data_IF_428412411109
#
_entry.id   IF_428412411109
#
_cell.length_a   1.000
_cell.length_b   1.000
_cell.length_c   1.000
_cell.angle_alpha   90.00
_cell.angle_beta   90.00
_cell.angle_gamma   90.00
#
_symmetry.space_group_name_H-M   'P 1'
#
loop_
_entity.id
_entity.type
_entity.pdbx_description
1 polymer ?
#
# COMPACT_ATOMS: atom_id res chain seq x y z
N UNK A 1 -2.01 1.47 3.72
CA UNK A 1 -3.73 1.33 3.77
C UNK A 1 -4.41 2.47 2.54
N UNK A 2 -4.50 3.85 3.47
CA UNK A 2 -4.91 5.05 2.95
C UNK A 2 -5.21 4.99 0.99
N UNK A 3 -3.71 4.82 0.60
CA UNK A 3 -3.72 5.13 -0.88
C UNK A 3 -4.21 3.53 -1.05
N UNK A 4 -4.00 2.62 -0.81
CA UNK A 4 -4.84 1.15 -1.16
C UNK A 4 -6.56 1.33 -0.91
N UNK A 5 -7.18 2.10 0.16
CA UNK A 5 -8.25 2.27 0.43
C UNK A 5 -8.91 3.07 -0.85
N UNK A 6 -8.48 3.95 -0.87
CA UNK A 6 -8.91 4.79 -2.13
C UNK A 6 -9.51 4.42 -3.64
N UNK A 7 -8.67 3.06 -3.81
CA UNK A 7 -8.93 2.49 -4.82
C UNK A 7 -8.63 2.64 -5.97
N UNK A 8 -7.93 3.98 -5.98
CA UNK A 8 -7.04 4.51 -6.99
C UNK A 8 -5.60 4.36 -7.53
N UNK A 9 -5.23 4.36 -8.67
CA UNK A 9 -3.81 4.12 -9.58
C UNK A 9 -3.15 4.87 -8.29
N UNK A 10 -2.14 3.95 -8.46
CA UNK A 10 -1.55 2.82 -8.46
C UNK A 10 -2.45 1.10 -7.70
N UNK A 11 -3.04 1.56 -6.92
CA UNK A 11 -3.87 0.73 -6.04
C UNK A 11 -4.99 0.42 -6.58
N UNK A 12 -5.70 0.42 -7.81
CA UNK A 12 -7.35 0.64 -8.72
C UNK A 12 -6.85 -1.03 -8.78
N UNK A 13 -7.56 -1.52 -8.01
CA UNK A 13 -8.25 -3.16 -8.27
C UNK A 13 -9.33 -3.18 -8.67
N UNK A 14 -10.51 -2.52 -8.26
CA UNK A 14 -11.81 -2.44 -8.33
C UNK A 14 -12.25 -2.26 -9.97
N UNK A 15 -11.54 -1.39 -10.24
CA UNK A 15 -11.49 -1.43 -11.85
C UNK A 15 -10.64 -2.39 -12.79
N UNK A 16 -10.19 -3.24 -11.97
CA UNK A 16 -9.07 -4.41 -12.66
C UNK A 16 -10.01 -5.86 -12.50
N UNK A 17 -11.12 -6.02 -12.44
CA UNK A 17 -12.03 -6.91 -12.62
C UNK A 17 -12.07 -6.86 -13.71
N UNK A 18 -11.93 -5.81 -15.03
CA UNK A 18 -11.96 -5.62 -16.45
C UNK A 18 -11.19 -5.91 -17.09
N UNK A 19 -10.16 -7.21 -16.78
CA UNK A 19 -10.36 -8.25 -18.47
C UNK A 19 -10.94 -8.73 -18.21
N UNK A 20 -12.29 -8.65 -17.82
CA UNK A 20 -13.46 -9.00 -18.47
C UNK A 20 -14.84 -7.82 -18.55
N UNK A 21 -14.44 -6.56 -19.01
CA UNK A 21 -15.82 -5.50 -18.98
C UNK A 21 -15.73 -4.67 -18.02
N UNK A 22 -16.05 -3.52 -17.66
CA UNK A 22 -15.63 -2.12 -17.49
C UNK A 22 -16.74 -2.16 -15.94
N UNK A 23 -16.20 -2.88 -14.79
CA UNK A 23 -17.19 -2.97 -13.70
C UNK A 23 -18.15 -1.87 -13.60
N UNK A 24 -18.31 -1.16 -12.75
CA UNK A 24 -19.53 -0.13 -12.20
C UNK A 24 -19.61 1.24 -13.14
N UNK A 25 -18.63 1.20 -13.79
CA UNK A 25 -18.20 2.35 -15.16
C UNK A 25 -19.52 1.80 -15.86
N UNK A 26 -19.75 0.83 -16.29
CA UNK A 26 -20.46 0.09 -17.44
C UNK A 26 -21.74 -0.20 -17.10
N UNK A 27 -22.12 -0.25 -15.93
CA UNK A 27 -23.26 -0.64 -15.17
C UNK A 27 -24.23 0.58 -14.90
N UNK A 28 -23.55 1.45 -14.53
CA UNK A 28 -24.20 2.65 -13.70
C UNK A 28 -24.14 4.02 -14.95
N UNK A 29 -25.73 4.34 -15.10
CA UNK A 29 -26.22 5.57 -15.89
C UNK A 29 -26.02 6.78 -14.93
N UNK A 30 -25.71 7.97 -15.51
CA UNK A 30 -25.35 9.33 -15.19
C UNK A 30 -25.12 9.84 -13.86
N UNK A 31 -26.24 9.89 -13.22
CA UNK A 31 -26.35 10.14 -11.35
C UNK A 31 -25.57 9.36 -10.84
N UNK A 32 -26.14 8.26 -10.98
CA UNK A 32 -25.48 6.85 -9.81
C UNK A 32 -23.65 7.04 -10.13
N UNK A 33 -23.49 6.67 -11.73
CA UNK A 33 -22.43 7.08 -11.86
C UNK A 33 -21.02 8.42 -11.07
N UNK A 34 -22.32 9.16 -11.25
CA UNK A 34 -21.40 10.85 -10.60
C UNK A 34 -21.71 10.22 -9.37
N UNK A 35 -22.52 9.55 -8.15
CA UNK A 35 -21.82 9.69 -6.84
C UNK A 35 -21.34 8.71 -6.54
N UNK A 36 -20.79 7.70 -8.04
CA UNK A 36 -19.44 6.52 -6.95
C UNK A 36 -18.55 7.48 -7.19
N UNK A 37 -18.20 8.13 -7.80
CA UNK A 37 -17.04 9.28 -8.71
C UNK A 37 -16.99 10.26 -7.39
N UNK A 38 -17.70 10.95 -6.64
CA UNK A 38 -18.26 11.91 -5.85
C UNK A 38 -17.59 10.74 -4.74
N UNK A 39 -17.98 9.52 -4.07
CA UNK A 39 -17.33 9.39 -3.20
C UNK A 39 -15.92 8.71 -2.84
N UNK A 40 -15.78 8.25 -4.23
CA UNK A 40 -14.15 8.31 -4.42
C UNK A 40 -12.98 9.41 -4.03
N UNK A 41 -13.34 10.07 -4.49
CA UNK A 41 -13.22 11.68 -4.43
C UNK A 41 -12.93 12.14 -2.98
N UNK A 42 -14.45 12.00 -2.39
CA UNK A 42 -14.38 12.23 -0.95
C UNK A 42 -13.99 11.02 -0.25
N UNK A 43 -13.84 9.96 -0.32
CA UNK A 43 -12.81 8.87 0.53
C UNK A 43 -10.96 9.30 0.32
N UNK A 44 -10.79 9.66 -0.58
CA UNK A 44 -9.32 10.58 -0.69
C UNK A 44 -9.15 11.96 0.20
N UNK A 45 -9.95 12.67 0.32
CA UNK A 45 -10.23 13.83 1.11
C UNK A 45 -10.18 13.94 2.38
N UNK A 46 -10.78 12.90 2.98
CA UNK A 46 -11.54 12.01 4.43
C UNK A 46 -10.15 11.18 4.81
N UNK A 47 -9.45 10.35 3.97
CA UNK A 47 -8.40 10.00 4.13
C UNK A 47 -7.07 11.27 4.67
N UNK A 48 -6.85 11.73 3.43
CA UNK A 48 -5.96 13.06 3.58
C UNK A 48 -6.14 13.88 5.21
N UNK A 49 -7.40 14.02 5.61
CA UNK A 49 -8.05 14.83 6.82
C UNK A 49 -7.81 13.83 7.67
N UNK A 50 -7.85 12.94 7.94
CA UNK A 50 -7.66 12.03 9.26
C UNK A 50 -6.00 11.52 8.95
N UNK A 51 -5.08 11.41 8.15
CA UNK A 51 -3.86 11.68 8.78
C UNK A 51 -3.02 12.67 8.82
N UNK A 52 -3.89 14.13 8.29
CA UNK A 52 -3.19 15.29 8.59
C UNK A 52 -3.67 15.60 10.12
N UNK A 53 -4.47 14.93 10.66
CA UNK A 53 -4.88 15.44 12.00
C UNK A 53 -4.11 14.72 12.92
N UNK A 54 -4.07 13.48 13.12
CA UNK A 54 -3.43 12.39 13.45
C UNK A 54 -1.45 12.06 13.53
N UNK A 55 -0.94 12.39 12.21
CA UNK A 55 0.14 12.55 12.24
C UNK A 55 1.07 13.76 11.72
N UNK A 56 0.25 14.69 11.33
CA UNK A 56 0.99 16.25 10.71
C UNK A 56 0.51 17.19 11.70
N UNK A 57 0.20 17.06 12.99
CA UNK A 57 -0.42 17.79 14.14
C UNK A 57 -1.06 18.40 13.61
N UNK A 58 -2.04 18.81 13.08
CA UNK A 58 -3.65 19.04 12.94
C UNK A 58 -3.02 20.36 12.22
N UNK A 59 -3.84 21.54 13.62
CA UNK A 59 -4.13 22.81 13.65
C UNK A 59 -2.36 23.55 13.77
N UNK A 60 -1.64 22.87 14.16
CA UNK A 60 -0.43 22.87 14.87
C UNK A 60 0.41 23.49 12.70
N UNK A 61 1.51 24.75 13.80
CA UNK A 61 1.68 25.66 12.28
C UNK A 61 3.37 24.42 11.86
N UNK A 62 3.86 23.90 12.76
CA UNK A 62 5.21 23.29 13.40
C UNK A 62 5.04 21.72 13.44
N UNK A 63 5.53 20.81 12.34
CA UNK A 63 5.86 19.40 12.68
C UNK A 63 6.75 18.93 13.44
N UNK A 64 7.77 20.14 14.06
CA UNK A 64 9.23 20.04 14.87
C UNK A 64 9.48 21.03 16.27
N UNK A 65 8.55 21.85 16.57
CA UNK A 65 8.60 22.73 17.60
C UNK A 65 9.10 23.92 17.92
N UNK A 66 8.30 24.75 17.95
CA UNK A 66 8.49 26.30 18.13
C UNK A 66 7.41 27.59 18.15
N UNK A 67 6.70 27.53 16.93
CA UNK A 67 5.77 28.61 17.01
C UNK A 67 4.49 27.68 16.74
N UNK A 68 3.47 27.15 17.77
CA UNK A 68 2.41 27.14 17.62
C UNK A 68 1.69 28.63 17.85
N UNK A 69 0.75 28.09 17.33
CA UNK A 69 -0.52 29.23 16.99
C UNK A 69 -1.10 29.14 18.04
N UNK A 70 -2.16 30.37 18.50
CA UNK A 70 -2.17 30.26 19.76
C UNK A 70 -3.74 29.34 19.99
N UNK A 71 -3.49 28.38 20.90
CA UNK A 71 -5.45 27.48 20.56
C UNK A 71 -6.78 28.63 20.76
N UNK A 72 -6.45 29.81 21.60
CA UNK A 72 -7.63 30.48 21.61
C UNK A 72 -7.09 31.75 21.09
N UNK A 73 -7.97 32.64 20.19
CA UNK A 73 -7.66 34.24 19.92
C UNK A 73 -9.40 34.74 19.31
N UNK A 74 -8.85 35.81 18.23
CA UNK A 74 -9.85 36.35 17.83
C UNK A 74 -10.53 35.73 16.42
N UNK A 75 -11.25 35.84 16.08
CA UNK A 75 -12.13 34.88 14.89
C UNK A 75 -11.23 34.77 14.11
N UNK A 76 -10.37 35.53 13.40
CA UNK A 76 -9.41 35.24 12.47
C UNK A 76 -7.95 34.32 12.35
N UNK A 77 -7.71 33.88 13.39
CA UNK A 77 -7.07 32.67 14.48
C UNK A 77 -7.54 31.75 13.76
N UNK A 78 -8.85 31.32 14.16
CA UNK A 78 -9.46 29.95 13.41
C UNK A 78 -9.51 30.07 12.31
N UNK A 79 -9.64 30.57 11.57
CA UNK A 79 -9.68 31.09 10.27
C UNK A 79 -8.06 30.91 9.43
N UNK A 80 -7.35 30.65 10.40
CA UNK A 80 -5.79 30.65 10.15
C UNK A 80 -5.40 28.95 10.30
N UNK A 81 -5.99 28.78 11.37
CA UNK A 81 -5.87 27.01 11.44
C UNK A 81 -6.66 26.62 11.03
N UNK A 82 -8.02 27.02 10.37
CA UNK A 82 -8.55 25.93 9.15
C UNK A 82 -7.69 26.44 7.94
N UNK A 83 -7.27 27.23 7.67
CA UNK A 83 -6.10 27.37 6.34
C UNK A 83 -5.27 25.98 6.31
N UNK A 84 -4.94 26.46 7.83
CA UNK A 84 -3.15 25.55 7.69
C UNK A 84 -3.62 23.83 7.67
N UNK A 85 -4.95 23.50 7.80
CA UNK A 85 -5.21 21.86 7.89
C UNK A 85 -5.73 22.01 6.92
N UNK A 86 -6.63 22.93 5.85
CA UNK A 86 -6.84 22.90 4.48
C UNK A 86 -5.84 22.96 3.71
N UNK A 87 -5.07 23.18 3.95
CA UNK A 87 -3.86 23.26 2.95
C UNK A 87 -2.69 22.29 3.12
N UNK A 88 -2.74 21.64 4.23
CA UNK A 88 -2.02 19.99 4.97
C UNK A 88 -2.76 19.12 3.75
N UNK A 89 -3.75 19.07 3.84
CA UNK A 89 -5.04 17.77 3.13
C UNK A 89 -4.61 18.49 1.64
N UNK A 90 -4.59 19.78 1.56
CA UNK A 90 -4.54 20.28 -0.28
C UNK A 90 -3.07 19.39 -0.74
N UNK A 91 -1.88 19.45 0.19
CA UNK A 91 -0.42 18.62 -0.21
C UNK A 91 -0.56 17.54 -0.23
N UNK A 92 -1.05 16.27 0.89
CA UNK A 92 -1.32 15.39 0.79
C UNK A 92 -2.24 14.71 -0.48
N UNK A 93 -3.66 15.13 -0.69
CA UNK A 93 -4.16 15.10 -1.97
C UNK A 93 -3.08 15.07 -3.51
N UNK A 94 -2.44 16.12 -3.22
CA UNK A 94 -1.42 16.81 -4.52
C UNK A 94 -0.46 15.55 -4.46
N UNK A 95 0.00 14.92 -3.46
CA UNK A 95 0.57 14.27 -2.95
C UNK A 95 0.27 12.86 -3.73
N UNK A 96 -0.57 12.52 -3.69
CA UNK A 96 -1.73 11.65 -4.11
C UNK A 96 -1.84 10.94 -5.65
N UNK A 97 -2.14 12.28 -5.87
CA UNK A 97 -2.19 12.55 -7.33
C UNK A 97 -0.52 12.65 -8.07
N UNK A 98 0.16 13.56 -7.86
CA UNK A 98 1.80 12.97 -7.97
C UNK A 98 1.97 11.42 -7.86
N UNK A 99 1.63 10.62 -6.94
CA UNK A 99 2.03 9.33 -7.18
C UNK A 99 1.22 8.26 -7.97
N UNK A 100 0.22 9.12 -8.44
CA UNK A 100 -0.99 8.14 -10.03
C UNK A 100 0.05 8.85 -10.92
N UNK A 101 0.67 9.73 -10.99
CA UNK A 101 0.92 10.20 -12.48
C UNK A 101 2.47 9.42 -12.60
N UNK A 102 3.52 9.00 -11.01
CA UNK A 102 4.62 9.05 -11.03
C UNK A 102 5.44 7.20 -10.79
N UNK A 103 3.91 6.56 -10.43
CA UNK A 103 3.98 5.04 -9.90
C UNK A 103 3.08 4.09 -11.08
N UNK A 104 3.81 2.77 -11.90
CA UNK A 104 3.69 2.13 -12.53
C UNK A 104 2.41 1.44 -11.63
N UNK A 105 1.43 0.78 -12.80
CA UNK A 105 0.57 -0.06 -11.61
C UNK A 105 0.76 -1.10 -11.26
N UNK A 106 0.45 -1.40 -9.69
CA UNK A 106 0.71 -2.64 -9.13
C UNK A 106 -0.46 -3.81 -9.42
N UNK A 107 -0.25 -5.22 -9.90
CA UNK A 107 -1.07 -6.06 -9.90
C UNK A 107 -1.89 -6.67 -8.35
N UNK A 108 -2.92 -7.24 -8.14
CA UNK A 108 -3.41 -7.79 -7.10
C UNK A 108 -2.66 -8.45 -6.02
N UNK A 109 -1.56 -9.29 -7.19
CA UNK A 109 -1.04 -10.76 -6.28
C UNK A 109 -0.10 -9.57 -5.71
N UNK A 110 0.62 -8.85 -6.55
CA UNK A 110 1.80 -8.10 -5.46
C UNK A 110 1.39 -6.85 -4.38
N UNK A 111 0.23 -5.93 -4.38
CA UNK A 111 -0.43 -5.74 -3.47
C UNK A 111 -0.65 -6.60 -2.25
N UNK A 112 -1.49 -7.85 -2.46
CA UNK A 112 -1.92 -8.47 -1.32
C UNK A 112 -0.41 -8.97 -0.35
N UNK A 113 0.86 -9.76 -1.53
CA UNK A 113 2.23 -9.59 -0.33
C UNK A 113 2.64 -8.78 0.35
N UNK A 114 2.15 -7.29 -0.50
CA UNK A 114 2.92 -6.29 -0.02
C UNK A 114 2.17 -5.93 1.69
N UNK A 115 1.02 -6.25 1.43
CA UNK A 115 -0.22 -6.04 2.38
C UNK A 115 0.57 -7.24 3.93
N UNK A 116 0.34 -8.44 3.44
CA UNK A 116 0.94 -9.78 4.00
C UNK A 116 1.74 -9.63 4.90
N UNK A 117 2.95 -9.86 3.68
CA UNK A 117 4.08 -10.11 4.02
C UNK A 117 5.03 -8.46 4.93
N UNK A 118 4.48 -7.31 3.93
CA UNK A 118 5.48 -6.17 4.61
C UNK A 118 4.24 -5.47 5.78
N UNK A 119 2.82 -5.38 5.15
CA UNK A 119 2.74 -4.35 6.30
C UNK A 119 2.04 -4.81 7.91
N UNK A 120 1.30 -6.16 7.59
CA UNK A 120 1.05 -6.42 8.96
C UNK A 120 2.51 -6.87 9.71
N UNK A 121 3.52 -7.54 9.38
CA UNK A 121 4.36 -7.34 10.62
C UNK A 121 5.21 -6.29 10.91
N UNK A 122 5.01 -5.21 10.02
CA UNK A 122 6.14 -3.92 10.20
C UNK A 122 4.56 -3.13 11.29
N UNK A 123 3.49 -3.15 10.99
CA UNK A 123 2.28 -2.36 12.31
C UNK A 123 2.74 -2.99 13.27
N UNK A 124 2.40 -4.67 13.83
CA UNK A 124 2.98 -5.37 15.30
C UNK A 124 4.40 -4.72 15.73
N UNK A 125 5.10 -4.81 14.66
CA UNK A 125 6.84 -4.21 15.29
C UNK A 125 6.75 -3.11 16.26
N UNK A 126 6.43 -1.85 15.19
CA UNK A 126 6.21 -0.47 15.64
C UNK A 126 5.30 -0.68 16.65
N UNK A 127 4.34 -1.09 16.69
CA UNK A 127 3.48 -1.08 18.12
C UNK A 127 4.22 -2.05 19.19
N UNK A 128 4.64 -2.86 18.97
CA UNK A 128 5.81 -3.50 20.15
C UNK A 128 6.93 -2.70 20.40
N UNK A 129 7.59 -2.14 19.59
CA UNK A 129 8.48 -1.33 20.29
C UNK A 129 8.07 -0.08 20.70
N UNK A 130 7.19 0.56 20.52
CA UNK A 130 6.33 1.74 21.12
C UNK A 130 6.24 1.08 22.47
N UNK A 131 5.31 -0.15 23.08
CA UNK A 131 5.29 -0.52 23.95
C UNK A 131 5.89 -0.68 24.74
N UNK A 132 7.71 -0.67 24.37
CA UNK A 132 8.01 -1.28 24.91
C UNK A 132 9.11 0.07 25.71
N UNK A 133 9.59 0.53 24.82
CA UNK A 133 10.07 2.15 25.30
C UNK A 133 9.15 2.93 26.06
N UNK A 134 7.98 2.30 25.97
CA UNK A 134 6.60 3.48 27.22
C UNK A 134 7.38 2.96 28.49
N UNK A 135 7.01 1.53 28.20
CA UNK A 135 7.28 0.29 30.10
C UNK A 135 8.74 1.14 30.18
N UNK A 136 10.03 1.22 29.42
CA UNK A 136 11.38 1.01 30.39
C UNK A 136 11.38 3.08 30.73
N UNK A 137 10.52 3.93 30.38
CA UNK A 137 10.11 4.73 30.27
C UNK A 137 11.18 5.96 29.69
N UNK A 138 11.77 5.49 28.56
CA UNK A 138 12.67 5.80 27.76
C UNK A 138 11.82 6.47 26.85
N UNK A 139 10.80 7.83 26.54
CA UNK A 139 10.51 8.46 25.84
C UNK A 139 11.36 9.26 24.57
N UNK A 140 12.31 9.93 25.11
CA UNK A 140 13.40 10.81 24.60
C UNK A 140 13.96 10.01 23.36
N UNK A 141 13.73 8.85 23.46
CA UNK A 141 14.76 7.88 22.29
C UNK A 141 13.54 7.09 21.43
N UNK A 142 12.22 7.59 21.47
CA UNK A 142 11.34 7.12 20.73
C UNK A 142 11.93 7.30 18.94
N UNK A 143 12.62 7.99 18.79
CA UNK A 143 12.89 8.06 17.61
C UNK A 143 14.18 7.08 17.11
N UNK A 144 15.05 6.76 18.29
CA UNK A 144 16.07 5.71 17.84
C UNK A 144 15.60 4.32 17.33
N UNK A 145 14.17 3.75 18.54
CA UNK A 145 13.30 3.02 18.43
C UNK A 145 12.47 3.12 16.82
N UNK A 146 12.28 3.54 16.22
CA UNK A 146 11.68 4.16 15.07
C UNK A 146 12.92 3.86 14.17
N UNK A 147 13.94 4.53 14.37
CA UNK A 147 14.95 3.63 13.03
C UNK A 147 15.70 2.36 13.36
N UNK A 148 15.92 1.81 14.84
CA UNK A 148 15.98 0.18 14.59
C UNK A 148 14.55 -0.62 14.27
N UNK A 149 13.18 -0.28 13.88
CA UNK A 149 12.12 -0.90 13.15
C UNK A 149 12.74 -0.82 11.79
N UNK A 150 13.17 -0.07 11.15
CA UNK A 150 13.39 0.47 10.15
C UNK A 150 14.56 -0.18 9.60
N UNK A 151 15.68 -0.41 10.17
CA UNK A 151 16.86 -1.04 9.81
C UNK A 151 16.10 -2.55 10.17
N UNK A 152 15.49 -3.26 11.27
CA UNK A 152 15.42 -4.51 11.34
C UNK A 152 13.95 -5.18 10.11
N UNK A 153 13.41 -4.01 9.87
CA UNK A 153 12.47 -4.60 8.38
C UNK A 153 13.61 -4.42 7.49
N UNK A 154 14.45 -3.76 6.85
CA UNK A 154 15.49 -3.80 5.68
C UNK A 154 16.03 -4.81 6.04
N UNK A 155 16.40 -5.47 7.15
CA UNK A 155 17.45 -6.79 7.34
C UNK A 155 16.87 -8.03 7.04
N UNK A 156 15.07 -8.31 7.20
CA UNK A 156 14.22 -9.31 6.83
C UNK A 156 13.92 -9.35 5.58
N UNK A 157 14.13 -8.14 4.88
CA UNK A 157 13.40 -7.98 3.45
C UNK A 157 13.93 -9.03 2.62
N UNK A 158 15.35 -9.53 2.58
CA UNK A 158 16.17 -9.94 2.28
C UNK A 158 15.51 -12.04 2.46
N UNK A 159 15.23 -11.63 3.62
CA UNK A 159 14.45 -13.13 4.04
C UNK A 159 13.61 -13.58 3.59
N UNK A 160 12.42 -12.68 2.57
CA UNK A 160 10.98 -12.96 1.84
C UNK A 160 11.22 -13.66 0.75
N UNK A 161 10.27 -14.90 0.77
CA UNK A 161 10.79 -15.64 -0.59
C UNK A 161 10.31 -14.64 -1.37
N UNK A 162 11.18 -14.63 -2.44
CA UNK A 162 10.24 -13.89 -4.00
C UNK A 162 9.44 -14.84 -4.75
N UNK A 163 8.68 -14.11 -5.25
CA UNK A 163 7.84 -15.27 -6.10
C UNK A 163 8.69 -15.87 -6.90
N UNK A 164 7.95 -16.61 -7.29
CA UNK A 164 8.75 -18.03 -8.42
C UNK A 164 7.72 -17.52 -9.87
N UNK A 165 8.90 -17.09 -10.74
CA UNK A 165 8.03 -16.36 -11.84
C UNK A 165 6.82 -17.53 -12.11
N UNK A 166 5.60 -16.84 -11.88
CA UNK A 166 4.51 -17.47 -12.92
C UNK A 166 4.62 -18.23 -14.22
N UNK A 167 5.82 -17.31 -14.64
CA UNK A 167 5.78 -18.09 -16.14
C UNK A 167 6.96 -18.59 -16.29
N UNK A 168 7.32 -19.54 -14.95
CA UNK A 168 8.55 -20.49 -15.29
C UNK A 168 7.48 -21.35 -15.86
N UNK A 169 7.23 -21.68 -16.70
CA UNK A 169 7.03 -23.10 -17.74
C UNK A 169 7.34 -24.12 -16.98
N UNK A 170 6.67 -24.99 -15.82
CA UNK A 170 6.78 -26.12 -15.79
C UNK A 170 6.17 -26.97 -16.54
N UNK A 171 7.12 -27.95 -17.03
CA UNK A 171 6.99 -28.89 -17.93
C UNK A 171 6.06 -30.18 -17.67
N UNK A 172 4.76 -29.92 -17.90
CA UNK A 172 3.64 -30.37 -18.01
C UNK A 172 3.97 -32.02 -18.82
N UNK A 173 4.68 -33.07 -18.65
CA UNK A 173 4.85 -33.96 -19.46
C UNK A 173 3.74 -34.09 -20.53
N UNK A 174 3.61 -33.93 -21.57
CA UNK A 174 2.68 -33.82 -22.81
C UNK A 174 2.26 -32.73 -23.17
N UNK A 175 2.73 -31.62 -22.28
CA UNK A 175 2.36 -30.41 -23.03
C UNK A 175 3.03 -29.82 -24.59
N UNK A 176 2.61 -29.07 -25.02
CA UNK A 176 3.13 -28.72 -26.58
C UNK A 176 4.41 -28.65 -26.44
N UNK A 177 5.14 -27.85 -24.93
CA UNK A 177 6.35 -27.58 -24.73
C UNK A 177 7.69 -28.22 -24.42
N UNK A 178 7.02 -29.76 -23.94
CA UNK A 178 7.79 -30.77 -23.46
C UNK A 178 6.73 -32.03 -23.89
N UNK A 179 7.04 -32.64 -25.48
CA UNK A 179 6.36 -33.47 -26.28
C UNK A 179 6.92 -34.69 -25.08
N UNK A 180 6.20 -36.11 -25.11
CA UNK A 180 6.13 -36.76 -23.96
C UNK A 180 7.78 -37.92 -24.85
N UNK A 181 8.34 -37.82 -25.35
CA UNK A 181 9.52 -38.54 -26.33
C UNK A 181 11.15 -37.98 -26.04
N UNK A 182 11.01 -37.13 -25.28
CA UNK A 182 12.83 -36.81 -24.75
C UNK A 182 13.28 -37.13 -23.27
N UNK A 183 12.45 -38.68 -22.89
CA UNK A 183 12.74 -39.14 -21.48
C UNK A 183 13.75 -39.89 -21.65
N UNK A 184 14.88 -39.97 -21.06
CA UNK A 184 15.51 -41.32 -21.47
C UNK A 184 15.36 -42.37 -20.39
N UNK A 185 14.51 -42.16 -19.65
CA UNK A 185 13.86 -42.69 -18.94
C UNK A 185 12.77 -44.16 -19.39
N UNK A 186 12.00 -43.62 -20.75
CA UNK A 186 11.43 -44.40 -21.53
C UNK A 186 11.90 -44.98 -22.11
N UNK A 187 13.37 -44.56 -23.34
CA UNK A 187 13.93 -45.62 -23.81
C UNK A 187 14.76 -46.83 -22.74
N UNK A 188 15.18 -46.41 -21.73
CA UNK A 188 15.53 -47.97 -21.02
C UNK A 188 14.39 -48.77 -20.71
N UNK A 189 13.42 -48.14 -20.29
CA UNK A 189 12.22 -49.39 -20.30
C UNK A 189 11.79 -50.04 -21.14
N UNK A 190 11.50 -49.31 -22.40
CA UNK A 190 11.65 -49.79 -23.66
C UNK A 190 12.58 -51.02 -24.28
N UNK A 191 13.92 -50.87 -24.04
CA UNK A 191 15.09 -51.44 -24.04
C UNK A 191 15.41 -53.08 -22.95
N UNK A 192 14.99 -52.33 -21.65
CA UNK A 192 14.69 -53.76 -20.90
C UNK A 192 13.70 -54.85 -20.89
N UNK A 193 12.65 -54.21 -21.92
CA UNK A 193 11.10 -55.32 -22.03
C UNK A 193 11.33 -55.59 -23.58
N UNK A 194 12.55 -55.43 -24.43
CA UNK A 194 12.30 -56.02 -26.00
C UNK A 194 14.12 -57.04 -26.11
N UNK A 195 14.58 -57.10 -24.93
CA UNK A 195 15.45 -58.19 -24.74
C UNK A 195 15.32 -59.58 -23.74
#
# INVERSE_FOLDING_TARGET
>A
CMLAEANRAPFDLAECESELVGGYHTEYSSMRFAIFFLAEYFHMITGAAFFTMLFLGGWSLNPFGGWDLPVAGPWWIGLIQFGVVAFKIFLLVAFAMAIRWTLPRFRFDQLMRLAWEGMIPASLLVMLTVSFFLFMGWTDYMWLGSIGCIVLIYAVLPFMPQQVDPNHRTRLIGSRFSPAGEDPTREQLTEATSG
#
